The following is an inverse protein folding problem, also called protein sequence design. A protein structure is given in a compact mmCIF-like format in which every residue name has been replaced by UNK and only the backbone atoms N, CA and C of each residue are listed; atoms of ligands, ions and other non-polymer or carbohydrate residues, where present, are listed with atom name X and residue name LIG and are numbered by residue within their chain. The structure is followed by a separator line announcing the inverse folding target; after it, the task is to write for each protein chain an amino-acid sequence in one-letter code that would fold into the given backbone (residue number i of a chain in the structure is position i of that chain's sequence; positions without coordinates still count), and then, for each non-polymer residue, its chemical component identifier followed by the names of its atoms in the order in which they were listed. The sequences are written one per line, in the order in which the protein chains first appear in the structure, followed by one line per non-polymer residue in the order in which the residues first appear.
data_IF_225972082677
#
_entry.id   IF_225972082677
#
_cell.length_a   1.000
_cell.length_b   1.000
_cell.length_c   1.000
_cell.angle_alpha   90.00
_cell.angle_beta   90.00
_cell.angle_gamma   90.00
#
_symmetry.space_group_name_H-M   'P 1'
#
loop_
_entity.id
_entity.type
_entity.pdbx_description
1 polymer ?
#
# COMPACT_ATOMS: atom_id res chain seq x y z
N UNK A 1 -2.56 2.75 17.40
CA UNK A 1 -1.02 1.49 16.83
C UNK A 1 -1.54 1.87 15.23
N UNK A 2 -0.37 1.65 14.61
CA UNK A 2 -0.52 1.28 12.76
C UNK A 2 -0.72 -0.08 13.01
N UNK A 3 -1.26 0.31 11.46
CA UNK A 3 -1.81 -1.97 11.09
C UNK A 3 -1.45 -1.59 9.58
N UNK A 4 -0.95 -2.56 9.34
CA UNK A 4 -0.66 -3.19 7.65
C UNK A 4 -1.12 -4.63 7.92
N UNK A 5 -2.17 -4.69 6.79
CA UNK A 5 -2.23 -6.36 7.08
C UNK A 5 -2.22 -6.72 5.52
N UNK A 6 -1.48 -7.75 4.98
CA UNK A 6 -1.44 -8.14 3.87
C UNK A 6 -2.05 -9.48 3.48
N UNK A 7 -2.66 -9.58 2.09
CA UNK A 7 -3.45 -10.85 1.92
C UNK A 7 -2.76 -11.27 0.91
N UNK A 8 -2.96 -12.78 0.47
CA UNK A 8 -2.65 -13.34 -1.10
C UNK A 8 -4.18 -13.95 -1.34
N UNK A 9 -4.02 -13.62 -2.99
CA UNK A 9 -5.10 -13.83 -3.18
C UNK A 9 -4.80 -15.64 -4.02
N UNK A 10 -6.02 -16.30 -3.98
CA UNK A 10 -5.93 -17.34 -4.66
C UNK A 10 -6.20 -17.24 -6.49
N UNK A 11 -5.34 -17.98 -7.31
CA UNK A 11 -6.40 -17.88 -8.30
C UNK A 11 -7.55 -18.40 -8.52
N UNK A 12 -8.64 -17.45 -9.39
CA UNK A 12 -9.76 -18.34 -9.71
C UNK A 12 -10.71 -17.85 -7.99
N UNK A 13 -10.04 -16.97 -7.00
CA UNK A 13 -10.86 -16.69 -6.00
C UNK A 13 -12.04 -16.41 -5.90
N UNK A 14 -13.31 -16.64 -5.56
CA UNK A 14 -14.73 -16.33 -5.52
C UNK A 14 -15.51 -15.51 -4.73
N UNK A 15 -16.05 -14.59 -4.33
CA UNK A 15 -16.58 -14.32 -3.42
C UNK A 15 -18.09 -14.45 -3.41
N UNK A 16 -19.22 -14.75 -2.30
CA UNK A 16 -20.17 -14.94 -2.08
C UNK A 16 -20.72 -13.59 -2.20
N UNK A 17 -22.36 -13.49 -3.37
CA UNK A 17 -23.03 -12.22 -3.54
C UNK A 17 -23.38 -11.38 -2.00
N UNK A 18 -23.27 -12.28 -0.71
CA UNK A 18 -23.53 -11.59 -0.10
C UNK A 18 -22.35 -10.73 0.90
N UNK A 19 -21.00 -11.11 0.64
CA UNK A 19 -20.03 -10.52 0.65
C UNK A 19 -20.18 -8.99 0.17
N UNK A 20 -20.23 -8.84 -0.96
CA UNK A 20 -20.83 -7.67 -1.90
C UNK A 20 -21.22 -6.72 -1.08
N UNK A 21 -22.24 -7.21 -0.07
CA UNK A 21 -23.02 -6.56 0.96
C UNK A 21 -22.73 -5.27 1.57
N UNK A 22 -21.55 -6.15 1.59
CA UNK A 22 -20.27 -5.03 3.21
C UNK A 22 -19.83 -4.14 1.97
N UNK A 23 -19.68 -3.84 1.62
CA UNK A 23 -19.34 -2.62 0.41
C UNK A 23 -20.60 -1.76 0.59
N UNK A 24 -20.44 -0.47 0.89
CA UNK A 24 -21.43 0.43 -0.25
C UNK A 24 -21.42 0.65 -1.45
N UNK A 25 -22.87 1.20 -2.06
CA UNK A 25 -23.01 1.42 -3.41
C UNK A 25 -21.37 2.81 -4.01
N UNK A 26 -20.79 3.27 -3.52
CA UNK A 26 -20.04 3.83 -3.86
C UNK A 26 -18.21 3.37 -4.24
N UNK A 27 -18.03 2.15 -2.98
CA UNK A 27 -17.49 1.57 -3.01
C UNK A 27 -17.56 -0.07 -4.11
N UNK A 28 -18.58 -0.20 -4.17
CA UNK A 28 -19.09 -1.12 -5.36
C UNK A 28 -18.75 -0.91 -6.89
N UNK A 29 -18.77 0.92 -6.80
CA UNK A 29 -18.80 1.22 -8.32
C UNK A 29 -17.40 1.59 -8.48
N UNK A 30 -16.72 1.80 -7.70
CA UNK A 30 -15.34 1.85 -7.87
C UNK A 30 -14.69 0.48 -7.52
N UNK A 31 -15.08 -0.58 -7.32
CA UNK A 31 -14.47 -1.80 -7.58
C UNK A 31 -14.67 -2.47 -9.28
N UNK A 32 -16.19 -1.86 -10.06
CA UNK A 32 -16.42 -2.19 -10.83
C UNK A 32 -15.73 -1.41 -12.04
N UNK A 33 -15.25 -0.38 -11.62
CA UNK A 33 -14.37 1.00 -12.46
C UNK A 33 -13.01 0.20 -13.21
N UNK A 34 -12.54 -1.07 -12.59
CA UNK A 34 -11.46 -2.00 -13.06
C UNK A 34 -11.93 -2.77 -14.50
N UNK A 35 -11.14 -2.82 -15.82
CA UNK A 35 -11.83 -3.78 -16.83
C UNK A 35 -11.41 -5.04 -16.48
N UNK A 36 -10.31 -5.34 -15.66
CA UNK A 36 -9.54 -6.88 -15.52
C UNK A 36 -10.65 -7.02 -14.59
N UNK A 37 -11.36 -8.73 -14.51
CA UNK A 37 -11.64 -9.09 -13.43
C UNK A 37 -10.67 -9.42 -11.92
N UNK A 38 -9.51 -9.33 -12.36
CA UNK A 38 -8.23 -9.48 -11.21
C UNK A 38 -8.01 -8.71 -10.73
N UNK A 39 -7.66 -7.37 -11.36
CA UNK A 39 -8.04 -5.78 -10.88
C UNK A 39 -9.25 -5.66 -10.00
N UNK A 40 -10.05 -5.77 -10.57
CA UNK A 40 -11.75 -6.03 -9.84
C UNK A 40 -11.72 -6.82 -7.98
N UNK A 41 -11.32 -8.02 -8.33
CA UNK A 41 -11.21 -8.36 -6.74
C UNK A 41 -10.39 -8.38 -6.32
N UNK A 42 -8.66 -7.66 -6.49
CA UNK A 42 -7.96 -7.25 -5.86
C UNK A 42 -8.65 -5.80 -5.13
N UNK A 43 -9.01 -4.89 -5.81
CA UNK A 43 -9.55 -3.47 -5.47
C UNK A 43 -10.91 -3.80 -4.33
N UNK A 44 -11.72 -5.60 -4.47
CA UNK A 44 -12.59 -5.90 -3.35
C UNK A 44 -12.23 -6.24 -2.08
N UNK A 45 -11.14 -6.77 -2.61
CA UNK A 45 -10.23 -7.43 -1.28
C UNK A 45 -9.69 -6.64 -0.73
N UNK A 46 -8.79 -5.54 -1.07
CA UNK A 46 -8.65 -4.44 -0.49
C UNK A 46 -9.53 -3.16 0.15
N UNK A 47 -10.79 -3.34 -0.10
CA UNK A 47 -11.55 -2.45 0.32
C UNK A 47 -12.20 -3.54 1.72
N UNK A 48 -12.24 -4.74 1.28
CA UNK A 48 -12.65 -5.70 2.35
C UNK A 48 -11.69 -5.39 4.28
N UNK A 49 -10.34 -5.40 3.68
CA UNK A 49 -9.14 -5.46 4.46
C UNK A 49 -9.03 -4.03 5.35
N UNK A 50 -9.81 -2.79 4.03
CA UNK A 50 -9.66 -1.63 4.91
C UNK A 50 -10.80 -1.25 5.74
N UNK A 51 -11.97 -2.37 5.49
CA UNK A 51 -13.35 -1.96 6.21
C UNK A 51 -13.08 -3.16 7.52
N UNK A 52 -12.34 -4.06 7.34
CA UNK A 52 -12.02 -4.68 8.44
C UNK A 52 -11.22 -3.89 9.54
N UNK A 53 -9.96 -2.92 9.06
CA UNK A 53 -9.60 -2.25 10.01
C UNK A 53 -9.97 -1.17 10.44
N UNK A 54 -11.59 -0.50 10.13
CA UNK A 54 -12.11 0.41 10.50
C UNK A 54 -12.93 0.09 11.30
N UNK A 55 -13.62 -1.47 10.98
CA UNK A 55 -14.23 -1.42 12.44
C UNK A 55 -13.76 -2.14 13.35
N UNK A 56 -12.30 -2.70 13.24
CA UNK A 56 -11.40 -2.85 14.80
C UNK A 56 -10.52 -1.35 15.80
N UNK A 57 -11.04 -0.49 14.58
CA UNK A 57 -10.69 1.03 15.06
C UNK A 57 -11.96 2.07 15.31
N UNK A 58 -13.13 1.22 15.21
CA UNK A 58 -14.67 2.14 15.72
C UNK A 58 -14.74 3.14 14.96
N UNK A 59 -14.42 3.00 13.92
CA UNK A 59 -14.62 4.45 13.04
C UNK A 59 -15.71 4.44 12.23
N UNK A 60 -16.40 3.30 13.02
CA UNK A 60 -18.19 2.67 12.24
C UNK A 60 -18.17 2.85 10.87
N UNK A 61 -19.22 2.28 9.97
CA UNK A 61 -19.97 1.88 8.67
C UNK A 61 -19.56 3.22 7.41
N UNK A 62 -18.83 4.23 7.73
CA UNK A 62 -18.66 5.31 6.70
C UNK A 62 -18.00 4.63 5.39
N UNK A 63 -18.65 5.62 4.53
CA UNK A 63 -17.85 5.10 2.88
C UNK A 63 -16.20 5.26 2.89
N UNK A 64 -15.79 4.75 2.46
CA UNK A 64 -14.53 5.12 1.88
C UNK A 64 -15.02 5.64 0.37
N UNK A 65 -14.70 6.88 0.52
CA UNK A 65 -14.14 8.09 -0.62
C UNK A 65 -13.14 7.75 -1.59
N UNK A 66 -12.64 8.72 -2.43
CA UNK A 66 -11.56 8.90 -3.30
C UNK A 66 -11.34 10.03 -3.86
N UNK A 67 -10.50 10.92 -3.64
CA UNK A 67 -10.20 11.74 -3.84
C UNK A 67 -10.32 11.89 -5.53
N UNK A 68 -9.91 13.08 -6.16
CA UNK A 68 -9.61 13.05 -7.81
C UNK A 68 -8.09 12.24 -8.05
N UNK A 69 -6.94 12.33 -7.25
CA UNK A 69 -6.21 11.73 -7.15
C UNK A 69 -5.90 9.53 -7.13
N UNK A 70 -7.50 9.33 -6.61
CA UNK A 70 -7.78 8.21 -6.36
C UNK A 70 -7.70 7.63 -5.08
N UNK A 71 -7.03 8.77 -3.65
CA UNK A 71 -6.58 8.20 -2.55
C UNK A 71 -8.41 8.24 -1.93
N UNK A 72 -7.59 7.07 -0.66
CA UNK A 72 -9.32 6.66 -0.32
C UNK A 72 -8.79 7.71 1.19
N UNK A 73 -10.23 7.84 1.53
CA UNK A 73 -10.56 8.87 2.70
C UNK A 73 -11.57 8.53 3.14
N UNK A 74 -11.60 8.89 4.59
CA UNK A 74 -13.33 8.74 4.91
C UNK A 74 -13.30 9.62 5.76
N UNK A 75 -14.87 10.39 5.49
CA UNK A 75 -15.22 11.72 6.05
C UNK A 75 -15.28 11.82 7.66
N UNK A 76 -14.78 13.04 8.33
CA UNK A 76 -14.87 12.50 9.97
C UNK A 76 -13.85 12.27 10.55
N UNK A 77 -12.91 11.55 9.34
CA UNK A 77 -11.97 10.46 9.99
C UNK A 77 -10.74 11.37 9.93
N UNK A 78 -9.73 11.78 11.64
CA UNK A 78 -8.22 11.91 11.46
C UNK A 78 -7.27 11.11 10.54
N UNK A 79 -7.28 10.08 10.66
CA UNK A 79 -6.66 9.40 10.01
C UNK A 79 -6.56 8.99 8.55
N UNK A 80 -6.01 8.01 8.08
CA UNK A 80 -5.52 7.43 6.64
C UNK A 80 -5.60 6.45 6.74
N UNK A 81 -5.94 5.81 5.05
CA UNK A 81 -6.17 4.62 4.75
C UNK A 81 -5.41 4.50 3.40
N UNK A 82 -4.45 3.43 3.36
CA UNK A 82 -3.45 3.17 2.12
C UNK A 82 -4.03 1.89 1.57
N UNK A 83 -4.07 1.59 0.15
CA UNK A 83 -4.04 0.57 -0.59
C UNK A 83 -2.96 0.38 -1.57
N UNK A 84 -2.41 -1.03 -2.10
CA UNK A 84 -1.37 -1.19 -3.25
C UNK A 84 -2.04 -2.89 -3.02
N UNK A 85 -2.23 -3.25 -4.71
CA UNK A 85 -1.56 -4.75 -4.46
C UNK A 85 -0.45 -4.92 -6.12
N UNK A 86 -0.17 -6.11 -5.96
CA UNK A 86 0.33 -6.28 -7.85
C UNK A 86 0.57 -7.77 -7.47
N UNK A 87 -0.53 -8.28 -8.81
CA UNK A 87 -0.26 -9.90 -8.64
C UNK A 87 -1.71 -10.66 -7.65
N UNK A 88 -0.81 -11.33 -6.96
CA UNK A 88 -2.09 -11.73 -6.24
C UNK A 88 -1.81 -11.30 -4.58
N UNK A 89 -0.70 -10.02 -4.18
CA UNK A 89 -0.59 -9.74 -2.87
C UNK A 89 -1.67 -8.55 -2.88
N UNK A 90 -2.22 -8.50 -2.13
CA UNK A 90 -2.84 -7.05 -1.87
C UNK A 90 -2.54 -6.62 -0.03
N UNK A 91 -2.05 -5.52 0.33
CA UNK A 91 -1.34 -4.86 1.56
C UNK A 91 -2.55 -2.96 1.37
N UNK A 92 -2.93 -3.39 3.07
CA UNK A 92 -3.83 -2.48 3.68
C UNK A 92 -3.25 -2.20 4.74
N UNK A 93 -2.84 -0.35 4.78
CA UNK A 93 -2.43 0.02 5.74
C UNK A 93 -3.09 0.95 6.39
N UNK A 94 -3.55 1.22 7.85
CA UNK A 94 -4.06 1.89 8.19
C UNK A 94 -3.94 2.89 9.38
N UNK A 95 -3.47 4.14 9.30
CA UNK A 95 -3.18 5.22 10.64
C UNK A 95 -3.94 6.02 11.39
N UNK A 96 -4.73 5.65 12.45
CA UNK A 96 -5.27 6.13 13.19
C UNK A 96 -5.57 7.92 13.22
N UNK A 97 -4.68 8.47 13.50
CA UNK A 97 -4.70 9.86 13.96
C UNK A 97 -3.77 10.29 12.62
N UNK A 98 -3.39 9.94 12.11
CA UNK A 98 -2.12 10.35 10.74
C UNK A 98 -2.07 9.78 9.30
N UNK A 99 -0.79 9.98 8.71
CA UNK A 99 -0.58 9.75 7.46
C UNK A 99 -0.11 8.49 6.90
N UNK A 100 -0.21 7.87 6.13
CA UNK A 100 0.12 6.64 5.90
C UNK A 100 -0.14 5.95 4.18
N UNK A 101 1.49 5.50 3.92
CA UNK A 101 0.98 5.09 2.18
C UNK A 101 1.96 3.74 2.25
N UNK A 102 1.17 2.88 1.57
CA UNK A 102 1.70 1.71 1.23
C UNK A 102 1.88 1.22 -0.19
N UNK A 103 3.16 0.36 -0.65
CA UNK A 103 3.34 0.13 -1.84
C UNK A 103 3.75 -1.60 -2.02
N UNK A 104 3.00 -2.33 -2.63
CA UNK A 104 3.78 -3.62 -2.82
C UNK A 104 3.93 -3.97 -4.32
N UNK A 105 5.07 -4.41 -4.61
CA UNK A 105 5.36 -4.45 -5.85
C UNK A 105 5.83 -6.26 -6.06
N UNK A 106 5.64 -7.10 -7.25
CA UNK A 106 5.91 -8.07 -7.42
C UNK A 106 7.24 -7.79 -8.39
N UNK A 107 8.25 -7.91 -7.79
CA UNK A 107 9.66 -7.92 -8.76
C UNK A 107 9.90 -8.89 -9.74
N UNK A 108 9.91 -8.33 -10.73
CA UNK A 108 9.52 -8.59 -12.64
C UNK A 108 11.05 -8.11 -13.20
N UNK A 109 11.05 -8.77 -14.76
CA UNK A 109 12.02 -7.97 -15.48
C UNK A 109 11.18 -6.85 -16.20
N UNK A 110 12.22 -5.90 -15.82
CA UNK A 110 12.09 -4.83 -16.28
C UNK A 110 13.81 -4.23 -16.97
N UNK A 111 13.37 -3.05 -18.24
CA UNK A 111 14.06 -2.93 -18.83
C UNK A 111 14.84 -1.79 -17.69
N UNK A 112 16.20 -2.25 -17.54
CA UNK A 112 16.55 -1.03 -17.02
C UNK A 112 17.17 0.91 -17.16
N UNK A 113 17.00 0.45 -18.62
CA UNK A 113 17.44 2.13 -19.11
C UNK A 113 15.73 2.80 -18.27
N UNK A 114 15.05 2.27 -18.24
CA UNK A 114 14.02 3.48 -17.46
C UNK A 114 14.98 3.65 -15.98
N UNK A 115 15.77 3.55 -15.94
CA UNK A 115 16.29 3.63 -14.31
C UNK A 115 16.10 5.32 -14.16
N UNK A 116 16.82 6.05 -15.35
CA UNK A 116 17.07 7.32 -14.97
C UNK A 116 15.42 8.10 -14.82
N UNK A 117 14.17 7.94 -15.29
CA UNK A 117 13.07 8.64 -15.27
C UNK A 117 13.06 8.10 -13.50
N UNK A 118 13.61 7.47 -12.85
CA UNK A 118 12.67 7.39 -11.33
C UNK A 118 13.82 7.60 -10.28
N UNK A 119 15.10 6.94 -10.47
CA UNK A 119 15.91 6.78 -9.66
C UNK A 119 16.93 8.14 -9.52
N UNK A 120 17.23 8.89 -8.47
CA UNK A 120 18.40 10.12 -8.15
C UNK A 120 19.39 9.69 -8.94
N UNK A 121 20.22 11.02 -8.68
CA UNK A 121 21.63 10.22 -9.81
C UNK A 121 22.75 9.56 -8.63
N UNK A 122 22.29 10.40 -6.96
CA UNK A 122 22.70 9.13 -5.76
C UNK A 122 22.33 7.76 -6.35
N UNK A 123 20.78 7.66 -6.23
CA UNK A 123 20.72 6.11 -5.75
C UNK A 123 21.23 5.01 -7.35
N UNK A 124 21.50 6.10 -8.62
CA UNK A 124 21.80 5.53 -9.60
C UNK A 124 23.60 5.03 -9.43
N UNK A 125 24.00 5.53 -8.70
CA UNK A 125 25.55 5.41 -8.31
C UNK A 125 25.66 4.06 -7.60
N UNK A 126 24.51 4.18 -6.23
CA UNK A 126 24.39 2.90 -5.68
C UNK A 126 23.84 1.76 -6.35
N UNK A 127 23.06 1.77 -7.71
CA UNK A 127 22.62 0.90 -7.86
C UNK A 127 23.84 0.01 -9.27
N UNK A 128 24.40 1.06 -9.70
CA UNK A 128 25.33 0.86 -10.26
C UNK A 128 26.89 0.01 -9.44
N UNK A 129 26.62 0.06 -7.93
CA UNK A 129 27.56 -0.83 -7.70
C UNK A 129 27.27 -2.21 -6.93
N UNK A 130 26.01 -2.62 -7.82
CA UNK A 130 25.32 -4.20 -7.77
C UNK A 130 25.71 -4.68 -8.90
N UNK A 131 26.34 -6.07 -8.15
CA UNK A 131 26.82 -7.07 -9.41
C UNK A 131 25.69 -8.02 -9.84
N UNK A 132 25.09 -8.29 -9.35
CA UNK A 132 23.86 -8.94 -9.83
C UNK A 132 22.31 -8.25 -10.36
N UNK A 133 22.04 -9.11 -11.58
CA UNK A 133 20.28 -8.56 -12.07
C UNK A 133 19.64 -8.68 -11.32
N UNK A 134 19.65 -9.10 -10.10
CA UNK A 134 18.78 -9.89 -8.97
C UNK A 134 18.80 -8.32 -8.19
N UNK A 135 19.85 -8.58 -7.90
CA UNK A 135 20.22 -7.38 -6.78
C UNK A 135 19.52 -5.51 -7.31
N UNK A 136 19.89 -5.52 -8.81
CA UNK A 136 19.73 -4.58 -9.77
C UNK A 136 17.88 -4.34 -9.25
N UNK A 137 17.23 -4.95 -9.71
CA UNK A 137 15.77 -5.53 -9.73
C UNK A 137 15.39 -5.51 -8.74
N UNK A 138 15.86 -6.02 -7.52
CA UNK A 138 15.52 -5.89 -6.52
C UNK A 138 15.20 -4.92 -5.69
N UNK A 139 16.38 -3.56 -5.66
CA UNK A 139 16.72 -2.33 -4.91
C UNK A 139 15.78 -1.32 -6.54
N UNK A 140 16.13 -1.78 -7.25
CA UNK A 140 14.70 -0.97 -8.27
C UNK A 140 13.34 -0.86 -7.91
N UNK A 141 13.47 -2.30 -7.13
CA UNK A 141 11.37 -2.06 -6.97
C UNK A 141 11.54 -1.41 -5.47
N UNK A 142 12.68 -1.74 -4.74
CA UNK A 142 12.62 -1.35 -3.35
C UNK A 142 12.56 0.52 -3.20
N UNK A 143 13.13 0.54 -4.24
CA UNK A 143 13.03 2.14 -4.39
C UNK A 143 12.04 2.74 -4.77
N UNK A 144 11.56 2.34 -6.02
CA UNK A 144 9.72 2.57 -6.33
C UNK A 144 9.28 2.32 -5.00
N UNK A 145 8.89 1.38 -4.28
CA UNK A 145 7.90 0.87 -3.34
C UNK A 145 7.98 2.24 -2.57
N UNK A 146 9.08 2.72 -1.94
CA UNK A 146 9.27 3.53 -0.66
C UNK A 146 9.16 4.85 -1.99
N UNK A 147 8.91 5.24 -3.08
CA UNK A 147 8.68 6.37 -3.63
C UNK A 147 7.34 6.67 -4.10
N UNK A 148 6.50 5.46 -4.43
CA UNK A 148 5.34 5.26 -4.11
C UNK A 148 4.41 5.17 -2.67
N UNK A 149 4.98 4.68 -1.58
CA UNK A 149 4.41 4.72 -0.39
C UNK A 149 4.33 6.05 0.03
N UNK A 150 5.54 6.88 -0.10
CA UNK A 150 5.69 8.27 -0.31
C UNK A 150 4.84 9.19 -0.54
N UNK A 151 4.24 9.25 -1.76
CA UNK A 151 3.38 9.72 -2.57
C UNK A 151 1.58 9.40 -2.27
N UNK A 152 1.89 8.02 -1.87
CA UNK A 152 0.50 7.84 -1.53
C UNK A 152 0.07 8.30 0.13
N UNK A 153 1.38 8.73 1.00
CA UNK A 153 0.83 9.26 2.70
C UNK A 153 0.80 10.55 2.19
N UNK A 154 1.69 11.28 1.05
CA UNK A 154 1.46 12.77 0.92
C UNK A 154 0.51 13.23 0.45
N UNK A 155 -0.31 12.22 -0.84
CA UNK A 155 -2.07 12.19 -1.38
C UNK A 155 -1.69 12.89 -2.56
N UNK A 156 -0.31 13.21 -3.02
CA UNK A 156 0.32 13.91 -4.21
C UNK A 156 -0.10 13.27 -5.56
N UNK A 157 -0.09 12.06 -5.20
CA UNK A 157 0.17 10.93 -6.16
C UNK A 157 1.69 11.33 -7.56
N UNK A 158 1.69 10.58 -8.44
CA UNK A 158 3.17 10.64 -9.14
C UNK A 158 3.24 12.10 -9.75
N UNK A 159 2.22 12.29 -10.12
CA UNK A 159 2.24 13.96 -10.76
C UNK A 159 2.73 15.40 -9.86
N UNK A 160 2.50 15.21 -8.79
CA UNK A 160 3.17 15.87 -7.80
C UNK A 160 4.36 16.34 -7.48
N UNK A 161 5.40 15.29 -7.76
CA UNK A 161 6.88 15.57 -7.34
C UNK A 161 7.77 14.64 -8.93
N UNK A 162 9.18 15.17 -9.40
CA UNK A 162 9.16 13.98 -9.98
C UNK A 162 10.07 13.52 -9.42
N UNK A 163 9.61 11.91 -9.77
CA UNK A 163 10.90 10.48 -8.77
C UNK A 163 11.97 11.09 -8.77
N UNK A 164 12.82 11.38 -9.32
CA UNK A 164 14.11 11.96 -9.56
C UNK A 164 14.28 12.85 -8.48
N UNK A 165 13.89 13.23 -7.85
CA UNK A 165 13.96 14.38 -6.97
C UNK A 165 14.00 14.27 -5.22
N UNK A 166 13.39 12.41 -4.88
CA UNK A 166 13.17 11.61 -3.62
C UNK A 166 14.30 11.04 -3.58
N UNK A 167 15.56 10.74 -2.80
CA UNK A 167 16.94 10.41 -2.34
C UNK A 167 16.40 9.41 -1.03
N UNK A 168 16.63 7.96 -1.30
CA UNK A 168 16.91 7.40 -0.32
C UNK A 168 18.14 6.55 -0.07
N UNK A 169 18.39 6.43 1.31
CA UNK A 169 19.48 5.38 1.71
C UNK A 169 18.47 4.08 1.97
N UNK A 170 19.09 2.49 1.66
CA UNK A 170 18.13 1.75 1.66
C UNK A 170 18.76 1.01 2.93
N UNK A 171 18.97 2.04 4.38
CA UNK A 171 19.16 1.12 5.30
C UNK A 171 18.03 0.69 6.30
N UNK A 172 18.25 -0.21 7.06
CA UNK A 172 17.16 -0.74 7.92
C UNK A 172 16.63 0.29 9.16
N UNK A 173 15.76 0.89 9.44
CA UNK A 173 15.16 1.42 8.19
C UNK A 173 15.39 2.35 7.37
N UNK A 174 14.67 2.27 6.09
CA UNK A 174 14.81 3.14 5.00
C UNK A 174 15.21 4.40 5.42
N UNK A 175 15.61 5.43 5.03
CA UNK A 175 16.30 6.94 5.21
C UNK A 175 16.12 7.90 4.22
N UNK A 176 14.60 8.94 4.10
CA UNK A 176 14.45 9.58 3.41
C UNK A 176 15.71 11.43 3.44
N UNK A 177 16.69 11.39 2.57
CA UNK A 177 17.57 12.41 2.50
C UNK A 177 16.95 13.58 1.70
N UNK A 178 16.73 13.50 0.71
CA UNK A 178 16.43 14.29 -0.70
C UNK A 178 14.50 14.46 -0.68
N UNK A 179 13.54 15.11 -0.92
CA UNK A 179 14.08 16.63 -0.79
C UNK A 179 13.91 16.70 1.10
N UNK A 180 14.86 18.00 1.39
CA UNK A 180 15.08 18.05 2.87
C UNK A 180 14.00 18.78 3.97
N UNK A 181 12.95 19.21 2.95
CA UNK A 181 11.98 19.33 3.76
C UNK A 181 10.97 18.48 4.20
N UNK A 182 11.16 17.45 3.38
CA UNK A 182 10.34 16.14 3.67
C UNK A 182 11.39 15.33 4.62
N UNK A 183 12.58 15.45 5.37
CA UNK A 183 13.49 14.69 5.71
C UNK A 183 13.12 14.99 7.18
N UNK A 184 12.80 13.76 8.08
CA UNK A 184 12.39 13.45 9.10
C UNK A 184 10.69 13.93 9.54
N UNK A 185 9.94 13.85 8.68
CA UNK A 185 8.27 14.34 8.70
C UNK A 185 7.92 12.73 8.82
N UNK A 186 8.32 11.93 7.89
CA UNK A 186 8.30 10.64 7.66
C UNK A 186 9.03 9.67 8.11
N UNK A 187 8.75 8.65 8.97
CA UNK A 187 9.35 6.92 9.04
C UNK A 187 9.16 6.20 7.80
N UNK A 188 9.57 5.51 7.46
CA UNK A 188 9.59 4.05 6.40
C UNK A 188 9.82 3.04 7.04
N UNK A 189 9.10 2.00 6.79
CA UNK A 189 9.90 0.45 6.78
C UNK A 189 9.53 -0.18 5.78
N UNK A 190 10.59 -1.17 5.62
CA UNK A 190 10.14 -2.72 4.80
C UNK A 190 9.02 -3.76 5.45
N UNK A 191 8.08 -4.17 4.82
CA UNK A 191 7.42 -5.12 5.26
C UNK A 191 8.27 -6.48 4.94
N UNK A 192 7.63 -7.17 5.63
CA UNK A 192 8.61 -8.52 6.04
C UNK A 192 8.56 -9.35 4.83
N UNK A 193 9.57 -9.46 4.19
CA UNK A 193 10.12 -10.17 2.74
C UNK A 193 8.78 -11.46 2.03
N UNK A 194 8.64 -11.08 1.31
CA UNK A 194 7.63 -12.19 0.14
C UNK A 194 8.55 -12.27 -0.63
N UNK A 195 8.84 -13.83 -0.84
CA UNK A 195 9.60 -14.10 -2.43
C UNK A 195 8.85 -13.41 -3.57
N UNK A 196 10.00 -12.82 -4.22
CA UNK A 196 9.73 -11.75 -5.50
C UNK A 196 9.17 -10.28 -4.61
N UNK A 197 8.71 -9.89 -3.94
CA UNK A 197 7.96 -8.73 -3.74
C UNK A 197 9.28 -8.23 -2.81
N UNK A 198 8.69 -6.89 -2.95
CA UNK A 198 9.08 -5.32 -2.23
C UNK A 198 7.81 -4.60 -1.83
N UNK A 199 7.78 -4.44 -0.64
CA UNK A 199 6.69 -3.82 0.04
C UNK A 199 7.41 -2.74 1.25
N UNK A 200 6.98 -1.87 1.00
CA UNK A 200 7.04 -0.93 1.59
C UNK A 200 6.02 0.21 2.38
N UNK A 201 6.14 1.05 3.98
CA UNK A 201 4.77 1.62 4.10
C UNK A 201 5.72 3.03 4.24
N UNK A 202 5.18 3.87 4.48
CA UNK A 202 5.34 5.94 4.68
C UNK A 202 4.27 6.35 5.85
N UNK A 203 4.56 6.44 6.84
CA UNK A 203 3.51 7.05 7.70
C UNK A 203 4.30 8.20 7.90
N UNK A 204 3.47 8.91 8.89
CA UNK A 204 3.81 10.33 9.50
C UNK A 204 4.36 9.81 10.43
N UNK A 205 6.06 10.62 11.31
CA UNK A 205 5.82 10.90 12.52
C UNK A 205 5.11 11.63 13.75
N UNK A 206 4.83 11.19 14.72
CA UNK A 206 4.24 11.46 15.70
C UNK A 206 3.65 10.82 16.77
N UNK A 207 4.21 10.52 17.80
CA UNK A 207 5.91 9.96 18.32
C UNK A 207 5.73 9.19 17.66
N UNK A 208 6.93 8.18 17.30
CA UNK A 208 7.47 6.87 17.05
C UNK A 208 6.39 5.61 17.02
N UNK A 209 5.31 5.73 16.05
CA UNK A 209 4.11 4.73 16.41
C UNK A 209 4.50 3.40 16.22
N UNK A 210 4.54 2.44 16.49
CA UNK A 210 4.35 1.12 16.90
C UNK A 210 3.64 0.27 15.10
N UNK A 211 4.07 0.03 13.93
CA UNK A 211 3.81 -0.97 13.45
C UNK A 211 3.29 -2.15 13.35
N UNK A 212 1.91 -2.58 13.69
CA UNK A 212 1.44 -3.45 13.52
C UNK A 212 1.20 -4.54 11.80
N UNK A 213 2.36 -5.42 11.80
CA UNK A 213 2.43 -5.87 10.36
C UNK A 213 1.76 -7.30 10.42
N UNK A 214 0.86 -8.19 10.17
CA UNK A 214 0.07 -8.96 10.41
C UNK A 214 -0.37 -9.63 8.08
N UNK A 215 0.11 -10.80 8.46
CA UNK A 215 -0.63 -11.68 7.64
C UNK A 215 -2.11 -11.93 7.84
N UNK A 216 -3.18 -11.99 6.73
CA UNK A 216 -4.65 -12.37 6.96
C UNK A 216 -4.86 -13.03 5.62
N UNK A 217 -5.06 -14.48 6.08
CA UNK A 217 -5.49 -15.57 5.29
C UNK A 217 -6.79 -14.64 4.33
N UNK A 218 -7.63 -14.75 3.18
CA UNK A 218 -8.32 -15.12 2.73
C UNK A 218 -9.81 -15.96 3.38
N UNK A 219 -9.57 -16.51 3.57
CA UNK A 219 -10.53 -17.12 4.67
C UNK A 219 -10.78 -16.65 5.90
N UNK A 220 -9.98 -15.87 6.64
CA UNK A 220 -10.03 -15.29 7.77
C UNK A 220 -10.90 -14.42 7.72
N UNK A 221 -10.29 -13.41 6.60
CA UNK A 221 -11.18 -12.21 6.19
C UNK A 221 -12.75 -12.48 5.50
N UNK A 222 -12.97 -13.67 5.25
CA UNK A 222 -14.36 -14.17 4.37
C UNK A 222 -14.91 -14.50 5.67
N UNK A 223 -14.60 -15.47 6.87
CA UNK A 223 -15.42 -15.51 7.95
C UNK A 223 -15.49 -14.73 8.85
N UNK A 224 -14.87 -13.50 9.23
CA UNK A 224 -15.06 -12.82 9.37
C UNK A 224 -16.36 -11.78 9.26
N UNK A 225 -16.19 -11.37 8.16
CA UNK A 225 -17.49 -10.90 7.16
C UNK A 225 -18.82 -11.70 7.42
N UNK A 226 -18.42 -13.15 7.21
CA UNK A 226 -19.88 -13.83 7.05
C UNK A 226 -20.34 -13.82 8.39
N UNK A 227 -19.49 -13.93 9.39
CA UNK A 227 -19.87 -13.99 11.12
C UNK A 227 -20.72 -12.76 11.41
N UNK A 228 -20.39 -11.57 10.79
CA UNK A 228 -21.45 -10.25 10.90
C UNK A 228 -22.65 -10.27 10.34
N UNK A 229 -22.90 -10.93 9.00
CA UNK A 229 -23.42 -10.95 8.20
C UNK A 229 -25.01 -11.87 8.73
N UNK A 230 -24.49 -12.93 9.26
CA UNK A 230 -25.20 -13.64 9.88
C UNK A 230 -25.25 -14.49 11.28
N UNK A 231 -24.26 -13.82 11.78
CA UNK A 231 -24.18 -14.27 13.46
C UNK A 231 -24.82 -13.33 13.92
N UNK A 232 -25.98 -13.89 14.84
CA UNK A 232 -26.91 -13.28 15.36
C UNK A 232 -26.04 -12.98 17.10
#
# INVERSE_FOLDING_TARGET
MIELLITERTKGEQFSPALYSVLTDEERAHVRRYRRKEDQMNSFIGTLLARYLMERHHTGQRPIKRTASGQPYVEQFSGQISMSHSEEFIACAFHPNGKIGVDIEKVGDIDLEVISEFLSKSEQRTFQTMETKEEKLFALYTYWTLKEALFKAEGTGIAGRALTSIEFNLTAPPVLYSPAELAGKWNFLFAPSFPAYCCSVCYSSEPAATVNIQMMSLHELKEYFTLRLYGN
#
